data_IF_696019842991
#
_entry.id   IF_696019842991
#
_cell.length_a   1.000
_cell.length_b   1.000
_cell.length_c   1.000
_cell.angle_alpha   90.00
_cell.angle_beta   90.00
_cell.angle_gamma   90.00
#
_symmetry.space_group_name_H-M   'P 1'
#
loop_
_entity.id
_entity.type
_entity.pdbx_description
1 polymer ?
#
# COMPACT_ATOMS: atom_id res chain seq x y z
N UNK A 1 16.71 24.78 13.33
CA UNK A 1 15.69 24.10 13.85
C UNK A 1 15.76 22.87 13.41
N UNK A 2 15.57 21.87 14.55
CA UNK A 2 16.25 20.38 14.82
C UNK A 2 14.81 19.72 13.42
N UNK A 3 15.50 18.95 12.25
CA UNK A 3 14.71 17.71 11.89
C UNK A 3 14.53 16.76 12.96
N UNK A 4 12.48 17.14 12.77
CA UNK A 4 11.93 16.49 13.34
C UNK A 4 12.20 14.57 12.59
N UNK A 5 12.55 13.88 13.07
CA UNK A 5 12.38 12.45 12.47
C UNK A 5 11.17 11.52 11.73
N UNK A 6 10.86 11.67 11.15
CA UNK A 6 9.92 11.27 9.93
C UNK A 6 9.12 10.14 11.29
N UNK A 7 9.74 9.17 11.90
CA UNK A 7 9.03 8.80 13.02
C UNK A 7 8.11 9.33 13.65
N UNK A 8 8.60 10.73 14.40
CA UNK A 8 8.01 11.48 15.48
C UNK A 8 7.54 12.24 14.58
N UNK A 9 7.16 12.72 13.44
CA UNK A 9 5.55 13.71 12.55
C UNK A 9 4.78 12.47 12.34
N UNK A 10 5.22 11.50 11.83
CA UNK A 10 3.93 10.43 12.35
C UNK A 10 3.38 9.65 13.08
N UNK A 11 4.14 10.02 14.01
CA UNK A 11 3.05 9.78 15.68
C UNK A 11 2.37 11.45 15.98
N UNK A 12 3.27 12.05 15.93
CA UNK A 12 2.45 13.12 16.20
C UNK A 12 0.82 13.55 15.51
N UNK A 13 1.04 13.32 13.99
CA UNK A 13 -0.16 13.65 13.49
C UNK A 13 -1.38 12.42 13.70
N UNK A 14 -0.62 11.05 13.90
CA UNK A 14 -1.61 9.76 14.49
C UNK A 14 -2.26 10.40 15.64
N UNK A 15 -1.24 11.02 16.46
CA UNK A 15 -1.91 11.13 17.83
C UNK A 15 -2.93 12.17 17.84
N UNK A 16 -3.46 13.49 16.74
CA UNK A 16 -3.58 14.91 16.57
C UNK A 16 -4.96 14.52 17.18
N UNK A 17 -6.11 15.40 17.69
CA UNK A 17 -7.10 15.15 18.07
C UNK A 17 -7.73 16.22 17.57
N UNK A 18 -8.37 15.88 16.23
CA UNK A 18 -8.92 16.74 15.06
C UNK A 18 -10.52 17.65 15.80
N UNK A 19 -11.14 16.70 16.84
CA UNK A 19 -12.33 17.65 17.35
C UNK A 19 -12.32 18.42 18.00
N UNK A 20 -11.09 18.72 18.62
CA UNK A 20 -10.47 19.71 19.84
C UNK A 20 -10.02 21.04 19.13
N UNK A 21 -9.21 20.85 17.92
CA UNK A 21 -8.81 21.55 17.16
C UNK A 21 -9.52 22.43 16.86
N UNK A 22 -11.25 21.70 15.95
CA UNK A 22 -12.09 22.07 14.90
C UNK A 22 -12.99 23.14 16.18
N UNK A 23 -13.25 22.70 17.43
CA UNK A 23 -13.90 23.05 18.69
C UNK A 23 -13.21 24.46 18.86
N UNK A 24 -11.84 25.04 18.80
CA UNK A 24 -11.29 25.99 19.29
C UNK A 24 -11.03 27.30 18.35
N UNK A 25 -11.49 26.55 16.71
CA UNK A 25 -11.37 27.67 15.31
C UNK A 25 -12.07 28.31 15.69
N UNK A 26 -11.39 29.61 15.28
CA UNK A 26 -12.26 31.00 14.65
C UNK A 26 -12.83 30.59 13.03
N UNK A 27 -12.53 29.89 12.21
CA UNK A 27 -12.71 29.71 11.15
C UNK A 27 -12.58 27.97 10.87
N UNK A 28 -13.71 26.72 11.16
CA UNK A 28 -13.66 25.92 11.35
C UNK A 28 -12.99 25.41 9.43
N UNK A 29 -13.76 25.49 9.00
CA UNK A 29 -13.18 25.13 7.45
C UNK A 29 -12.44 25.47 6.94
N UNK A 30 -12.27 26.65 6.82
CA UNK A 30 -10.68 27.11 6.42
C UNK A 30 -9.56 26.45 7.08
N UNK A 31 -9.63 26.02 8.31
CA UNK A 31 -8.70 25.24 9.11
C UNK A 31 -8.50 24.00 8.56
N UNK A 32 -9.85 23.48 8.74
CA UNK A 32 -9.80 21.83 8.49
C UNK A 32 -9.19 21.51 6.37
N UNK A 33 -9.69 22.38 5.78
CA UNK A 33 -8.97 22.98 4.13
C UNK A 33 -7.43 22.99 4.39
N UNK A 34 -7.15 23.32 5.46
CA UNK A 34 -5.44 23.59 5.57
C UNK A 34 -4.68 22.28 5.80
N UNK A 35 -5.76 21.60 6.88
CA UNK A 35 -5.31 20.55 7.73
C UNK A 35 -5.29 19.53 6.32
N UNK A 36 -6.08 19.42 6.03
CA UNK A 36 -6.53 18.18 5.07
C UNK A 36 -5.11 18.26 3.63
N UNK A 37 -4.77 19.78 3.09
CA UNK A 37 -3.61 19.85 2.76
C UNK A 37 -2.11 19.50 2.62
N UNK A 38 -2.35 19.82 4.14
CA UNK A 38 -1.29 19.54 5.34
C UNK A 38 -1.13 17.94 5.88
N UNK A 39 -1.70 17.48 5.87
CA UNK A 39 -1.70 15.84 5.83
C UNK A 39 -1.35 15.14 4.45
N UNK A 40 -2.02 15.63 3.42
CA UNK A 40 -1.62 15.53 2.27
C UNK A 40 -0.59 15.06 2.09
N UNK A 41 0.29 16.87 1.84
CA UNK A 41 1.37 16.79 1.86
C UNK A 41 2.47 15.89 2.79
N UNK A 42 2.48 15.88 3.68
CA UNK A 42 2.76 15.01 5.17
C UNK A 42 2.84 13.35 4.52
N UNK A 43 1.79 12.73 4.06
CA UNK A 43 1.84 11.68 3.44
C UNK A 43 2.70 11.56 2.23
N UNK A 44 2.59 12.39 1.47
CA UNK A 44 3.77 11.84 0.45
C UNK A 44 5.16 12.48 0.48
N UNK A 45 5.25 12.96 1.87
CA UNK A 45 6.80 13.03 1.93
C UNK A 45 6.59 11.57 2.70
N UNK A 46 6.19 11.37 3.54
CA UNK A 46 5.97 9.96 4.15
C UNK A 46 6.57 8.86 3.89
N UNK A 47 5.05 8.39 2.17
CA UNK A 47 5.36 8.01 1.02
C UNK A 47 7.02 7.64 0.52
N UNK A 48 7.37 8.75 0.35
CA UNK A 48 8.94 8.94 -0.11
C UNK A 48 9.79 8.23 0.80
N UNK A 49 9.79 8.58 1.99
CA UNK A 49 10.76 8.04 2.72
C UNK A 49 10.57 6.59 3.31
N UNK A 50 9.06 6.06 3.25
CA UNK A 50 9.13 4.19 3.55
C UNK A 50 9.70 3.57 2.11
N UNK A 51 9.17 4.52 1.00
CA UNK A 51 9.99 4.05 -0.22
C UNK A 51 11.29 3.57 -0.63
N UNK A 52 12.03 4.63 0.13
CA UNK A 52 13.85 4.51 0.01
C UNK A 52 13.84 3.52 1.36
N UNK A 53 13.03 3.35 2.27
CA UNK A 53 13.45 2.46 3.55
C UNK A 53 13.55 1.32 3.03
N UNK A 54 12.49 1.13 2.35
CA UNK A 54 12.04 -0.70 1.85
C UNK A 54 13.30 -1.28 0.30
N UNK A 55 13.35 0.01 -0.21
CA UNK A 55 14.56 -0.06 -1.37
C UNK A 55 15.96 -0.54 -0.39
N UNK A 56 16.36 0.03 0.37
CA UNK A 56 17.59 0.02 1.25
C UNK A 56 17.25 -1.84 2.03
N UNK A 57 15.93 -2.11 2.71
CA UNK A 57 15.73 -3.26 3.05
C UNK A 57 15.81 -4.42 2.11
N UNK A 58 15.31 -4.38 0.78
CA UNK A 58 15.83 -5.33 -0.31
C UNK A 58 16.61 -4.80 -1.08
N UNK A 59 18.02 -4.11 -0.89
CA UNK A 59 19.31 -4.18 -1.39
C UNK A 59 19.78 -4.98 -0.19
N UNK A 60 19.75 -4.83 1.02
CA UNK A 60 20.26 -5.47 2.04
C UNK A 60 20.14 -6.92 2.18
N UNK A 61 18.52 -7.18 1.63
CA UNK A 61 17.85 -9.31 1.53
C UNK A 61 18.78 -9.28 -0.04
N UNK A 62 19.16 -8.73 -0.61
CA UNK A 62 19.82 -9.25 -1.86
C UNK A 62 20.97 -9.67 -1.80
N UNK A 63 21.51 -8.65 -1.10
CA UNK A 63 23.31 -9.03 -0.82
C UNK A 63 23.71 -10.19 0.32
N UNK A 64 22.59 -10.12 1.23
CA UNK A 64 22.68 -11.44 1.95
C UNK A 64 22.62 -12.54 1.33
N UNK A 65 21.42 -12.44 0.08
CA UNK A 65 20.98 -13.74 -0.57
C UNK A 65 22.60 -14.11 -1.62
N UNK A 66 23.24 -12.76 -2.08
CA UNK A 66 24.04 -13.03 -2.71
C UNK A 66 25.30 -14.01 -1.98
N UNK A 67 25.45 -13.62 -0.86
CA UNK A 67 26.88 -14.14 0.09
C UNK A 67 26.39 -15.39 0.09
N UNK A 68 25.04 -15.98 0.58
CA UNK A 68 24.37 -17.44 0.43
C UNK A 68 25.22 -18.13 -0.51
N UNK A 69 24.60 -17.89 -1.98
CA UNK A 69 24.98 -18.45 -2.86
C UNK A 69 26.54 -18.15 -3.48
N UNK A 70 27.55 -17.22 -3.01
CA UNK A 70 29.08 -17.38 -3.04
C UNK A 70 29.55 -17.98 -2.22
N UNK A 71 28.57 -18.27 -0.81
CA UNK A 71 29.33 -19.09 -0.29
C UNK A 71 28.84 -20.72 -0.56
N UNK A 72 27.76 -21.66 -1.28
CA UNK A 72 27.43 -22.29 -1.96
C UNK A 72 28.55 -22.36 -3.20
N UNK A 73 28.98 -21.75 -3.77
CA UNK A 73 29.75 -21.81 -4.89
C UNK A 73 31.27 -22.52 -4.27
N UNK A 74 31.54 -21.48 -3.53
CA UNK A 74 33.17 -22.18 -2.88
C UNK A 74 32.73 -23.25 -2.05
N UNK A 75 31.78 -23.52 -1.57
CA UNK A 75 31.98 -25.14 -0.64
C UNK A 75 31.76 -26.01 -1.96
N UNK A 76 30.89 -25.91 -3.74
CA UNK A 76 31.76 -26.87 -5.10
C UNK A 76 32.59 -26.86 -4.90
N UNK A 77 33.34 -25.58 -5.17
CA UNK A 77 34.84 -25.58 -5.63
C UNK A 77 36.23 -26.13 -4.36
N UNK A 78 35.26 -25.93 -3.25
CA UNK A 78 36.05 -26.84 -2.27
C UNK A 78 36.59 -28.25 -2.56
N UNK A 79 34.67 -28.57 -2.71
CA UNK A 79 34.87 -30.02 -3.07
C UNK A 79 35.58 -31.09 -4.05
N UNK A 80 35.39 -29.71 -5.50
CA UNK A 80 35.68 -30.52 -5.98
C UNK A 80 37.34 -30.67 -6.56
N UNK A 81 37.91 -29.32 -5.56
CA UNK A 81 39.54 -29.28 -5.59
C UNK A 81 40.17 -30.53 -5.09
N UNK A 82 39.25 -31.15 -4.04
CA UNK A 82 39.59 -31.74 -2.90
C UNK A 82 39.69 -33.45 -3.57
N UNK A 83 38.44 -33.08 -4.66
CA UNK A 83 38.39 -34.50 -5.08
C UNK A 83 39.60 -34.91 -6.30
N UNK A 84 40.24 -33.87 -6.34
CA UNK A 84 40.77 -33.82 -7.43
C UNK A 84 42.33 -33.87 -7.02
N UNK A 85 42.55 -33.60 -5.71
CA UNK A 85 44.03 -33.70 -4.89
C UNK A 85 43.79 -35.55 -4.54
N UNK A 86 42.25 -35.54 -4.55
CA UNK A 86 42.58 -37.76 -4.29
C UNK A 86 43.08 -38.78 -5.42
N UNK A 87 42.19 -37.96 -6.54
CA UNK A 87 43.29 -38.41 -7.83
C UNK A 87 44.47 -38.40 -7.82
N UNK A 88 44.65 -37.55 -8.41
CA UNK A 88 46.46 -37.48 -7.76
C UNK A 88 46.94 -37.92 -6.70
N UNK A 89 46.51 -38.00 -5.65
CA UNK A 89 46.96 -38.95 -4.96
C UNK A 89 46.96 -40.61 -4.94
N UNK A 90 46.20 -41.04 -5.51
CA UNK A 90 46.02 -42.18 -6.06
C UNK A 90 46.64 -42.77 -7.02
N UNK A 91 46.80 -41.50 -8.01
CA UNK A 91 48.47 -41.58 -8.81
C UNK A 91 49.46 -41.62 -9.05
N UNK A 92 49.89 -41.37 -7.39
CA UNK A 92 51.12 -41.42 -7.36
C UNK A 92 51.90 -39.59 -7.14
N UNK A 93 51.00 -39.03 -7.65
CA UNK A 93 51.42 -37.59 -7.94
C UNK A 93 51.26 -36.79 -7.18
N UNK A 94 51.89 -36.78 -5.08
CA UNK A 94 52.10 -35.87 -4.35
C UNK A 94 51.83 -34.36 -4.29
N UNK A 95 53.11 -34.19 -5.36
CA UNK A 95 53.17 -32.58 -5.25
C UNK A 95 51.55 -31.97 -6.09
N UNK A 96 50.74 -32.61 -7.02
CA UNK A 96 49.76 -32.00 -7.65
C UNK A 96 48.83 -32.19 -6.45
N UNK A 97 48.61 -33.00 -5.97
CA UNK A 97 47.96 -33.43 -4.60
C UNK A 97 47.89 -32.22 -4.08
N UNK A 98 48.82 -32.02 -2.87
CA UNK A 98 49.23 -30.87 -2.16
C UNK A 98 48.88 -29.72 -3.10
N UNK A 99 48.88 -29.18 -4.18
CA UNK A 99 47.97 -27.68 -4.86
C UNK A 99 46.92 -27.70 -4.31
N UNK A 100 45.87 -29.20 -5.04
CA UNK A 100 44.86 -28.87 -5.31
C UNK A 100 44.13 -29.43 -3.65
N UNK A 101 44.84 -29.63 -3.01
CA UNK A 101 44.60 -29.60 -1.33
C UNK A 101 44.90 -28.26 -0.44
N UNK A 102 45.73 -27.40 -1.29
CA UNK A 102 45.35 -25.83 -0.63
C UNK A 102 44.54 -24.65 -1.61
N UNK A 103 44.06 -25.43 -3.06
CA UNK A 103 42.81 -24.63 -4.06
C UNK A 103 41.80 -25.14 -2.51
N UNK A 104 41.79 -26.28 -2.02
CA UNK A 104 40.65 -26.71 -1.27
C UNK A 104 40.44 -25.76 -0.27
N UNK A 105 41.61 -25.41 0.46
CA UNK A 105 41.56 -24.38 1.78
C UNK A 105 41.22 -23.37 1.53
N UNK A 106 41.70 -22.80 0.45
CA UNK A 106 41.12 -21.63 -0.13
C UNK A 106 39.98 -21.47 -0.32
N UNK A 107 39.45 -22.12 -0.85
CA UNK A 107 37.43 -22.50 -1.17
C UNK A 107 36.90 -21.94 -0.03
N UNK A 108 37.24 -23.36 1.51
CA UNK A 108 36.84 -22.69 2.20
C UNK A 108 36.98 -21.50 3.10
N UNK A 109 38.06 -21.07 2.91
CA UNK A 109 37.93 -19.98 3.60
C UNK A 109 37.03 -18.76 3.35
N UNK A 110 36.94 -18.83 1.73
CA UNK A 110 36.22 -18.11 0.83
C UNK A 110 34.69 -18.29 1.46
N UNK A 111 34.41 -19.83 1.30
CA UNK A 111 32.80 -20.35 1.86
C UNK A 111 32.66 -19.63 3.38
N UNK A 112 33.40 -19.78 4.14
CA UNK A 112 33.66 -19.18 5.91
C UNK A 112 33.34 -17.61 5.34
N UNK A 113 34.04 -17.15 4.75
CA UNK A 113 33.85 -15.48 4.73
C UNK A 113 32.41 -14.96 4.39
N UNK A 114 31.96 -15.40 3.42
CA UNK A 114 30.73 -14.91 2.54
C UNK A 114 29.25 -15.93 3.36
N UNK A 115 30.00 -17.04 4.45
CA UNK A 115 28.52 -17.42 5.55
C UNK A 115 28.57 -16.18 6.14
N UNK A 116 30.14 -15.90 6.71
CA UNK A 116 29.74 -14.93 8.23
C UNK A 116 29.63 -13.69 7.63
N UNK A 117 29.41 -13.10 6.75
CA UNK A 117 28.86 -12.33 5.96
C UNK A 117 27.38 -12.08 6.17
N UNK A 118 26.54 -13.16 5.36
CA UNK A 118 25.50 -13.42 5.26
C UNK A 118 24.81 -13.46 6.67
N UNK A 119 25.29 -13.72 7.44
CA UNK A 119 25.16 -14.35 9.00
C UNK A 119 25.32 -13.02 9.74
N UNK A 120 25.97 -12.36 9.70
CA UNK A 120 26.46 -10.54 10.14
C UNK A 120 24.85 -10.06 9.59
N UNK A 121 24.32 -10.01 8.38
CA UNK A 121 22.92 -9.48 7.76
C UNK A 121 22.08 -9.77 8.44
N UNK A 122 21.56 -10.89 8.93
CA UNK A 122 20.64 -10.99 9.88
C UNK A 122 19.80 -10.47 10.56
N UNK A 123 20.37 -10.31 11.36
CA UNK A 123 19.99 -9.36 12.48
C UNK A 123 19.47 -8.25 11.92
N UNK A 124 20.42 -7.64 11.24
CA UNK A 124 20.17 -6.04 10.27
C UNK A 124 18.68 -6.09 9.28
N UNK A 125 18.97 -7.56 9.04
CA UNK A 125 17.42 -7.27 8.23
C UNK A 125 16.14 -7.41 8.67
N UNK A 126 16.36 -8.03 10.18
CA UNK A 126 15.19 -8.64 10.94
C UNK A 126 15.39 -7.25 11.60
N UNK A 127 16.17 -6.59 12.15
CA UNK A 127 15.61 -5.19 12.34
C UNK A 127 15.50 -3.79 11.61
N UNK A 128 15.43 -3.98 10.06
CA UNK A 128 14.79 -2.80 9.38
C UNK A 128 13.28 -3.41 8.57
N UNK A 129 13.14 -4.81 8.74
CA UNK A 129 12.02 -5.39 8.70
C UNK A 129 10.96 -4.71 9.71
N UNK A 130 11.70 -4.65 10.93
CA UNK A 130 10.67 -4.28 11.96
C UNK A 130 9.86 -2.80 11.97
N UNK A 131 11.51 -2.15 11.48
CA UNK A 131 11.05 -0.30 11.23
C UNK A 131 10.53 -0.30 9.92
N UNK A 132 10.57 -1.29 8.71
CA UNK A 132 9.36 -0.79 7.78
C UNK A 132 8.07 -1.04 8.28
N UNK A 133 7.56 -2.05 8.84
CA UNK A 133 6.61 -2.80 9.51
C UNK A 133 5.76 -1.15 9.97
N UNK A 134 6.74 -1.13 11.14
CA UNK A 134 6.12 0.00 12.05
C UNK A 134 5.76 1.28 11.38
N UNK A 135 6.65 1.89 10.03
CA UNK A 135 6.42 2.80 9.02
C UNK A 135 5.14 2.37 8.31
N UNK A 136 5.32 1.32 7.61
CA UNK A 136 3.88 1.61 6.84
C UNK A 136 2.46 1.63 8.30
N UNK A 137 2.24 0.65 8.95
CA UNK A 137 1.39 1.13 9.67
C UNK A 137 1.21 2.15 10.20
N UNK A 138 1.87 3.16 10.30
CA UNK A 138 2.22 4.69 10.87
C UNK A 138 1.63 5.53 9.30
N UNK A 139 1.67 4.79 8.04
CA UNK A 139 1.30 5.68 6.94
C UNK A 139 -0.26 5.40 6.72
N UNK A 140 -0.70 4.25 7.44
CA UNK A 140 -1.98 3.90 6.70
C UNK A 140 -2.30 4.22 7.92
N UNK A 141 -2.34 4.75 9.35
CA UNK A 141 -2.67 5.54 10.05
C UNK A 141 -3.31 6.84 9.51
N UNK A 142 -1.88 7.52 9.27
CA UNK A 142 -2.40 8.42 8.69
C UNK A 142 -2.90 8.98 7.25
N UNK A 143 -3.27 7.62 6.40
CA UNK A 143 -4.39 7.82 5.74
C UNK A 143 -5.74 8.04 6.30
N UNK A 144 -6.21 6.93 7.10
CA UNK A 144 -7.14 6.78 8.12
C UNK A 144 -7.47 8.49 8.27
N UNK A 145 -6.87 9.10 9.26
CA UNK A 145 -6.82 10.23 9.30
C UNK A 145 -7.10 11.44 8.22
N UNK A 146 -6.59 11.18 7.24
CA UNK A 146 -6.79 12.23 6.00
C UNK A 146 -8.03 12.08 6.07
N UNK A 147 -8.56 10.51 5.42
CA UNK A 147 -10.01 10.31 5.23
C UNK A 147 -11.00 11.05 6.16
N UNK A 148 -10.83 10.61 7.66
CA UNK A 148 -11.96 11.40 8.72
C UNK A 148 -11.61 12.49 8.39
N UNK A 149 -10.46 13.54 8.10
CA UNK A 149 -10.46 14.48 8.00
C UNK A 149 -11.03 15.77 7.08
N UNK A 150 -11.52 14.72 5.42
CA UNK A 150 -12.13 14.60 4.09
C UNK A 150 -13.42 15.04 4.66
N UNK A 151 -13.77 13.79 5.42
CA UNK A 151 -15.10 13.80 5.35
C UNK A 151 -15.74 14.37 6.23
N UNK A 152 -15.17 14.91 7.04
CA UNK A 152 -15.70 16.10 8.24
C UNK A 152 -15.52 17.65 7.54
N UNK A 153 -14.36 17.83 6.86
CA UNK A 153 -14.67 18.94 6.11
C UNK A 153 -15.92 18.96 5.12
N UNK A 154 -16.44 18.21 4.44
CA UNK A 154 -17.27 18.12 3.58
C UNK A 154 -18.66 18.10 4.36
N UNK A 155 -18.61 17.19 5.77
CA UNK A 155 -20.19 17.31 6.44
C UNK A 155 -20.00 19.43 6.86
N UNK A 156 -19.25 20.00 6.89
CA UNK A 156 -19.04 20.95 7.42
C UNK A 156 -19.01 22.10 6.19
N UNK A 157 -18.74 21.87 4.86
CA UNK A 157 -19.12 22.78 4.09
C UNK A 157 -20.89 22.30 3.56
N UNK A 158 -21.27 20.99 3.43
CA UNK A 158 -22.58 20.89 3.04
C UNK A 158 -23.39 21.49 4.64
N UNK A 159 -23.36 21.45 5.33
CA UNK A 159 -23.39 22.03 6.55
C UNK A 159 -23.85 23.67 6.21
N UNK A 160 -22.85 24.18 5.66
CA UNK A 160 -23.01 25.89 5.35
C UNK A 160 -23.26 26.55 4.45
N UNK A 161 -23.44 25.43 3.48
CA UNK A 161 -24.25 25.85 2.01
C UNK A 161 -25.98 25.53 2.27
N UNK A 162 -26.22 24.73 3.24
CA UNK A 162 -27.66 24.51 3.61
C UNK A 162 -28.02 25.68 4.95
N UNK A 163 -26.93 26.34 5.36
CA UNK A 163 -27.23 27.48 6.53
C UNK A 163 -27.10 28.85 5.00
N UNK A 164 -26.60 29.24 4.51
CA UNK A 164 -26.67 29.86 3.26
C UNK A 164 -27.82 30.11 2.26
N UNK A 165 -28.31 29.00 2.35
CA UNK A 165 -29.98 28.99 1.22
C UNK A 165 -30.61 29.43 2.09
N UNK A 166 -30.63 28.72 3.94
CA UNK A 166 -32.27 28.85 4.92
C UNK A 166 -31.70 30.10 4.60
N UNK A 167 -30.85 30.85 5.02
CA UNK A 167 -30.60 32.55 5.00
C UNK A 167 -30.97 33.49 3.78
N UNK A 168 -30.59 33.19 2.54
CA UNK A 168 -31.03 33.38 1.57
C UNK A 168 -32.61 33.48 1.59
N UNK A 169 -33.50 32.68 1.95
CA UNK A 169 -34.88 32.41 1.77
C UNK A 169 -35.46 33.35 2.52
N UNK A 170 -34.84 32.99 3.93
CA UNK A 170 -35.35 34.31 4.88
C UNK A 170 -35.20 35.79 4.60
N UNK A 171 -33.91 36.58 4.10
CA UNK A 171 -34.12 37.35 3.63
C UNK A 171 -35.22 38.05 2.08
N UNK A 172 -35.29 36.58 1.29
CA UNK A 172 -36.43 36.99 0.40
C UNK A 172 -37.38 37.09 0.81
N UNK A 173 -38.08 35.91 2.13
CA UNK A 173 -39.42 36.64 3.21
C UNK A 173 -39.29 37.93 3.46
N UNK A 174 -38.36 38.47 4.26
CA UNK A 174 -38.51 39.67 4.31
C UNK A 174 -38.52 41.04 3.38
N UNK A 175 -38.13 40.61 2.00
CA UNK A 175 -38.71 41.36 0.80
C UNK A 175 -39.80 41.76 0.23
N UNK A 176 -40.56 40.79 0.64
CA UNK A 176 -42.02 40.50 0.01
C UNK A 176 -42.72 41.01 1.26
N UNK A 177 -42.66 41.64 2.47
CA UNK A 177 -43.60 41.68 3.30
C UNK A 177 -43.96 43.97 2.71
N UNK A 178 -43.14 43.99 1.98
CA UNK A 178 -43.66 45.70 1.39
C UNK A 178 -43.78 45.88 0.55
N UNK A 179 -44.71 44.65 -0.89
CA UNK A 179 -45.35 44.98 -2.21
C UNK A 179 -45.98 44.02 -2.53
N UNK A 180 -47.10 44.48 -2.71
CA UNK A 180 -48.62 43.16 -3.35
C UNK A 180 -48.43 42.15 -3.52
N UNK A 181 -49.38 41.10 -2.63
CA UNK A 181 -49.01 39.55 -2.26
C UNK A 181 -49.35 38.89 -3.70
N UNK A 182 -50.18 39.10 -4.51
CA UNK A 182 -50.83 38.23 -6.03
C UNK A 182 -50.19 37.89 -7.03
N UNK A 183 -49.02 38.74 -7.54
CA UNK A 183 -47.78 38.24 -8.56
C UNK A 183 -46.98 37.95 -8.20
N UNK A 184 -46.19 38.32 -7.35
CA UNK A 184 -44.60 37.48 -6.71
C UNK A 184 -45.09 36.24 -5.83
N UNK A 185 -45.70 35.92 -5.43
CA UNK A 185 -46.11 34.33 -4.51
C UNK A 185 -45.71 33.66 -5.77
N UNK A 186 -46.06 33.44 -6.90
CA UNK A 186 -46.18 32.69 -8.35
C UNK A 186 -44.79 32.72 -8.41
N UNK A 187 -44.09 33.51 -8.40
CA UNK A 187 -42.68 33.88 -9.33
C UNK A 187 -41.67 33.34 -8.15
N UNK A 188 -42.14 33.24 -7.07
CA UNK A 188 -41.20 32.94 -5.64
C UNK A 188 -41.48 31.47 -5.79
N UNK A 189 -42.68 30.72 -5.96
CA UNK A 189 -42.97 29.11 -5.91
C UNK A 189 -42.49 28.69 -7.31
N UNK A 190 -42.13 29.20 -8.13
CA UNK A 190 -41.18 28.52 -9.37
C UNK A 190 -39.82 28.71 -8.87
N UNK A 191 -39.40 29.48 -7.99
CA UNK A 191 -38.00 29.74 -8.32
C UNK A 191 -37.53 28.79 -7.25
N UNK A 192 -38.32 28.60 -5.75
CA UNK A 192 -37.82 27.05 -5.07
C UNK A 192 -38.44 26.23 -5.98
N UNK A 193 -39.32 25.88 -6.71
CA UNK A 193 -39.46 24.67 -7.44
C UNK A 193 -38.31 24.02 -8.27
N UNK A 194 -37.58 25.42 -9.00
CA UNK A 194 -36.06 25.10 -9.49
C UNK A 194 -35.26 24.84 -8.93
N UNK A 195 -34.99 24.93 -7.51
CA UNK A 195 -34.31 25.18 -6.69
C UNK A 195 -33.98 24.03 -6.23
N UNK A 196 -35.68 23.37 -5.85
CA UNK A 196 -35.48 21.61 -4.94
C UNK A 196 -35.36 20.61 -6.30
N UNK A 197 -35.71 21.08 -7.32
CA UNK A 197 -35.23 20.48 -8.61
C UNK A 197 -33.81 19.91 -8.73
N UNK A 198 -33.01 21.13 -8.69
CA UNK A 198 -31.63 21.49 -8.66
C UNK A 198 -30.97 20.63 -7.79
N UNK A 199 -31.03 20.64 -6.43
CA UNK A 199 -30.69 19.60 -5.48
C UNK A 199 -31.39 18.19 -5.17
N UNK A 200 -32.67 17.75 -5.78
CA UNK A 200 -32.83 16.67 -5.90
C UNK A 200 -31.99 16.30 -7.36
N UNK A 201 -31.85 16.89 -8.37
CA UNK A 201 -31.07 16.82 -9.07
C UNK A 201 -29.41 16.62 -8.74
N UNK A 202 -28.95 17.30 -7.95
CA UNK A 202 -27.87 16.93 -7.39
C UNK A 202 -27.22 15.82 -6.33
N UNK A 203 -28.77 15.09 -5.60
CA UNK A 203 -28.81 14.14 -5.04
C UNK A 203 -28.56 13.19 -5.92
N UNK A 204 -29.82 12.88 -7.29
CA UNK A 204 -29.85 11.61 -7.93
C UNK A 204 -28.37 11.46 -8.68
N UNK A 205 -27.60 12.15 -8.82
CA UNK A 205 -26.19 12.92 -9.73
C UNK A 205 -25.00 11.77 -8.72
N UNK A 206 -25.56 12.05 -7.37
CA UNK A 206 -24.74 11.79 -6.03
C UNK A 206 -24.80 9.97 -6.14
N UNK A 207 -25.71 9.81 -5.86
CA UNK A 207 -26.31 8.43 -5.86
C UNK A 207 -26.01 7.89 -6.80
N UNK A 208 -26.36 8.18 -8.31
CA UNK A 208 -25.91 7.45 -9.11
C UNK A 208 -24.35 7.43 -8.90
N UNK A 209 -23.75 7.79 -8.67
CA UNK A 209 -22.20 7.40 -8.34
C UNK A 209 -22.01 6.64 -7.65
N UNK A 210 -22.49 6.72 -6.51
CA UNK A 210 -22.35 5.27 -5.63
C UNK A 210 -22.75 4.05 -6.28
N UNK A 211 -24.05 4.14 -6.89
CA UNK A 211 -24.47 2.74 -7.02
C UNK A 211 -23.44 2.23 -8.92
N UNK A 212 -22.98 3.37 -9.15
CA UNK A 212 -21.69 2.48 -10.27
C UNK A 212 -20.57 2.04 -9.96
N UNK A 213 -20.29 2.88 -8.35
CA UNK A 213 -19.10 2.73 -7.56
C UNK A 213 -19.53 0.76 -7.27
N UNK A 214 -20.30 0.66 -6.64
CA UNK A 214 -21.64 -0.31 -6.33
C UNK A 214 -21.11 -1.53 -7.24
N UNK A 215 -21.76 -1.32 -9.01
CA UNK A 215 -21.86 -2.08 -9.63
C UNK A 215 -20.48 -2.56 -10.41
N UNK A 216 -19.29 -1.49 -10.35
CA UNK A 216 -17.91 -1.42 -10.44
C UNK A 216 -17.38 -3.00 -9.41
N UNK A 217 -17.96 -2.62 -8.27
CA UNK A 217 -17.43 -3.50 -7.11
C UNK A 217 -17.99 -4.87 -7.53
N UNK A 218 -19.28 -5.19 -8.04
CA UNK A 218 -19.81 -6.43 -8.35
C UNK A 218 -19.37 -7.19 -9.85
N UNK A 219 -18.71 -6.42 -10.84
CA UNK A 219 -18.34 -6.73 -11.84
C UNK A 219 -16.84 -7.40 -11.33
N UNK A 220 -16.19 -7.04 -10.26
CA UNK A 220 -14.72 -6.95 -10.00
C UNK A 220 -14.91 -8.76 -9.01
N UNK A 221 -16.15 -8.43 -8.34
CA UNK A 221 -16.32 -9.84 -7.58
C UNK A 221 -16.52 -11.11 -8.63
N UNK A 222 -17.49 -10.79 -9.78
CA UNK A 222 -17.61 -11.60 -10.89
C UNK A 222 -16.53 -12.26 -11.40
N UNK A 223 -15.47 -11.24 -11.79
CA UNK A 223 -14.39 -12.03 -12.64
C UNK A 223 -13.56 -12.60 -11.33
N UNK A 224 -12.86 -12.23 -10.38
CA UNK A 224 -12.73 -13.00 -9.61
C UNK A 224 -12.62 -14.27 -9.21
N UNK A 225 -14.52 -14.45 -9.31
CA UNK A 225 -14.72 -16.01 -9.09
C UNK A 225 -14.87 -16.48 -10.80
N UNK A 226 -14.98 -16.08 -11.82
CA UNK A 226 -14.99 -16.43 -12.99
C UNK A 226 -13.29 -17.47 -13.19
N UNK A 227 -12.52 -16.47 -12.47
CA UNK A 227 -10.92 -16.91 -12.64
C UNK A 227 -10.97 -17.77 -11.94
N UNK A 228 -11.67 -18.12 -10.84
CA UNK A 228 -11.09 -19.19 -9.66
C UNK A 228 -12.05 -20.34 -10.36
N UNK A 229 -12.83 -20.01 -10.76
CA UNK A 229 -13.71 -21.17 -12.13
C UNK A 229 -12.83 -21.98 -13.25
N UNK A 230 -12.53 -21.41 -13.89
CA UNK A 230 -11.51 -21.42 -15.05
C UNK A 230 -9.86 -22.18 -14.40
N UNK A 231 -9.43 -21.44 -13.00
CA UNK A 231 -8.16 -22.52 -12.78
C UNK A 231 -8.86 -23.49 -12.22
N UNK A 232 -9.71 -24.00 -11.43
CA UNK A 232 -10.51 -25.59 -11.15
C UNK A 232 -10.87 -25.84 -12.52
N UNK A 233 -11.31 -25.55 -13.59
CA UNK A 233 -11.68 -26.61 -14.43
C UNK A 233 -10.45 -26.45 -15.62
N UNK A 234 -9.04 -25.97 -15.81
CA UNK A 234 -7.80 -26.32 -16.14
C UNK A 234 -6.83 -27.38 -14.88
N UNK A 235 -7.30 -27.42 -13.77
CA UNK A 235 -6.85 -28.40 -12.81
C UNK A 235 -6.81 -29.79 -13.27
N UNK A 236 -9.04 -29.50 -13.23
CA UNK A 236 -9.51 -30.61 -13.52
C UNK A 236 -9.18 -31.35 -14.52
N UNK A 237 -8.95 -30.81 -15.72
CA UNK A 237 -8.40 -31.50 -16.84
C UNK A 237 -7.30 -31.85 -17.56
N UNK A 238 -6.29 -31.64 -15.90
CA UNK A 238 -4.85 -32.23 -16.35
C UNK A 238 -4.95 -33.94 -15.45
N UNK A 239 -5.78 -33.78 -14.51
CA UNK A 239 -6.00 -35.53 -14.03
C UNK A 239 -6.50 -36.70 -15.02
N UNK A 240 -7.41 -36.33 -16.43
CA UNK A 240 -7.52 -37.19 -17.01
C UNK A 240 -6.91 -37.69 -18.12
N UNK A 241 -5.90 -37.09 -18.13
CA UNK A 241 -5.23 -37.68 -19.26
C UNK A 241 -3.58 -38.53 -18.96
N UNK A 242 -3.53 -39.11 -17.24
CA UNK A 242 -2.77 -40.04 -17.24
C UNK A 242 -3.26 -41.39 -16.79
N UNK A 243 -4.39 -41.83 -17.10
CA UNK A 243 -5.51 -43.04 -16.97
C UNK A 243 -5.60 -43.79 -18.19
N UNK A 244 -5.31 -43.87 -19.22
CA UNK A 244 -5.52 -44.69 -20.81
C UNK A 244 -3.99 -45.08 -21.46
N UNK A 245 -2.98 -45.46 -20.30
CA UNK A 245 -2.25 -45.82 -20.92
C UNK A 245 -1.26 -47.34 -20.38
N UNK A 246 -2.57 -48.37 -19.64
CA UNK A 246 -2.20 -49.22 -19.33
C UNK A 246 -3.14 -50.29 -19.46
N UNK A 247 -3.65 -50.89 -20.79
CA UNK A 247 -4.21 -52.21 -20.87
C UNK A 247 -4.25 -52.42 -22.01
N UNK A 248 -3.15 -52.88 -23.14
CA UNK A 248 -3.77 -53.07 -24.17
C UNK A 248 -2.41 -54.00 -24.32
N UNK A 249 -2.08 -54.99 -23.48
CA UNK A 249 -1.00 -56.21 -23.74
C UNK A 249 -1.18 -57.96 -22.86
N UNK A 250 -2.03 -58.22 -23.40
CA UNK A 250 -2.60 -59.93 -22.89
C UNK A 250 -3.80 -60.50 -23.70
N UNK A 251 -3.55 -60.68 -24.80
CA UNK A 251 -4.30 -62.11 -25.37
C UNK A 251 -3.96 -61.96 -26.88
#
# INVERSE_FOLDING_TARGET
>A
MMKQSIFGRIAQLAKANINSLIDSAEDPQKMLDQMVRDYTENIREAEAAVAQTIGNLRLLEKDHAEDLQEAQQWGSKALAASNKAEEFRGAGKSGEAVKFDNLAKVAIQRQIQSETEAKAAEPQIASQTEVVDKLKGGLNTMRGKLQELSAKRDELNARQKTVQAQAQVQDSLKSFDIMDPTSEVSRFEDKIRREEARVAGQQELADSSLDRQFEALEDMGQQTEIEARLAALKAGQGSKDGEKIVSAEEI
#
